data_IF_623987837694
#
_entry.id   IF_623987837694
#
_cell.length_a   1.000
_cell.length_b   1.000
_cell.length_c   1.000
_cell.angle_alpha   90.00
_cell.angle_beta   90.00
_cell.angle_gamma   90.00
#
_symmetry.space_group_name_H-M   'P 1'
#
loop_
_entity.id
_entity.type
_entity.pdbx_description
1 polymer ?
#
# COMPACT_ATOMS: atom_id res chain seq x y z
N UNK A 1 -8.43 8.83 8.47
CA UNK A 1 -8.96 7.82 9.48
C UNK A 1 -8.34 7.91 10.60
N UNK A 2 -6.94 9.27 10.83
CA UNK A 2 -6.05 9.16 11.94
C UNK A 2 -6.62 9.25 12.90
N UNK A 3 -7.76 10.32 13.20
CA UNK A 3 -8.21 10.24 14.71
C UNK A 3 -8.96 9.34 15.52
N UNK A 4 -9.66 8.41 14.50
CA UNK A 4 -10.46 7.31 14.70
C UNK A 4 -9.37 6.15 15.30
N UNK A 5 -8.29 5.87 14.69
CA UNK A 5 -6.98 5.06 14.58
C UNK A 5 -6.41 5.55 15.84
N UNK A 6 -6.40 6.74 16.65
CA UNK A 6 -6.21 7.17 18.06
C UNK A 6 -6.54 6.86 19.09
N UNK A 7 -7.89 7.20 18.27
CA UNK A 7 -9.32 6.94 19.47
C UNK A 7 -9.60 5.13 19.54
N UNK A 8 -9.03 4.63 19.23
CA UNK A 8 -8.77 3.19 19.14
C UNK A 8 -7.65 2.63 19.86
N UNK A 9 -6.55 3.78 20.08
CA UNK A 9 -5.27 3.23 20.63
C UNK A 9 -4.44 2.53 20.20
N UNK A 10 -4.53 2.30 18.40
CA UNK A 10 -3.78 1.75 17.76
C UNK A 10 -1.99 2.32 17.87
N UNK A 11 -1.16 0.97 17.55
CA UNK A 11 0.08 2.01 17.51
C UNK A 11 0.50 3.27 16.63
N UNK A 12 0.89 4.30 17.18
CA UNK A 12 1.49 5.90 16.51
C UNK A 12 1.77 5.60 15.20
N UNK A 13 2.82 4.34 14.61
CA UNK A 13 3.60 4.75 13.33
C UNK A 13 2.04 4.01 12.64
N UNK A 14 0.89 3.10 13.04
CA UNK A 14 -0.38 2.47 12.59
C UNK A 14 -1.28 4.37 11.59
N UNK A 15 -1.61 4.80 13.20
CA UNK A 15 -1.60 6.48 12.78
C UNK A 15 -1.43 6.83 12.01
N UNK A 16 -0.04 7.49 12.15
CA UNK A 16 0.40 7.89 10.94
C UNK A 16 0.71 7.64 9.41
N UNK A 17 0.70 6.26 9.36
CA UNK A 17 0.58 5.58 7.82
C UNK A 17 -1.02 6.07 7.55
N UNK A 18 -2.16 5.91 8.77
CA UNK A 18 -3.38 6.27 7.64
C UNK A 18 -3.10 8.28 7.92
N UNK A 19 -2.29 8.42 8.17
CA UNK A 19 -2.39 10.10 8.14
C UNK A 19 -2.13 10.42 6.87
N UNK A 20 -0.49 9.70 6.12
CA UNK A 20 0.00 10.33 5.56
C UNK A 20 -0.08 9.17 4.06
N UNK A 21 -0.87 8.25 4.03
CA UNK A 21 -0.73 7.52 3.09
C UNK A 21 -1.45 7.62 1.43
N UNK A 22 -1.81 8.98 1.57
CA UNK A 22 -2.05 10.23 0.00
C UNK A 22 -1.04 10.81 -0.43
N UNK A 23 0.40 10.86 0.75
CA UNK A 23 1.47 11.69 0.69
C UNK A 23 2.69 10.50 -0.11
N UNK A 24 3.00 10.91 -1.33
CA UNK A 24 4.27 9.85 -1.63
C UNK A 24 5.67 10.64 -1.29
N UNK A 25 5.69 11.72 -0.71
CA UNK A 25 7.16 12.55 0.08
C UNK A 25 7.37 10.98 1.66
N UNK A 26 6.52 10.48 1.64
CA UNK A 26 6.37 9.65 3.21
C UNK A 26 7.51 8.83 2.50
N UNK A 27 7.91 8.68 1.30
CA UNK A 27 8.83 7.25 0.69
C UNK A 27 10.28 7.70 0.91
N UNK A 28 10.24 9.38 0.42
CA UNK A 28 12.04 9.90 0.23
C UNK A 28 12.19 10.64 1.52
N UNK A 29 11.01 11.13 2.90
CA UNK A 29 11.16 11.19 3.73
C UNK A 29 12.32 10.45 4.82
N UNK A 30 13.56 10.85 5.02
CA UNK A 30 14.40 10.07 6.12
C UNK A 30 13.53 10.23 7.24
N UNK A 31 13.03 11.55 7.56
CA UNK A 31 12.43 11.65 9.05
C UNK A 31 10.84 10.56 9.55
N UNK A 32 11.04 9.99 8.36
CA UNK A 32 9.57 8.82 8.23
C UNK A 32 10.14 7.84 8.81
N UNK A 33 9.55 7.17 10.12
CA UNK A 33 9.86 6.22 10.27
C UNK A 33 9.41 4.52 9.27
N UNK A 34 10.13 3.89 9.76
CA UNK A 34 10.53 2.84 8.69
C UNK A 34 9.01 2.25 8.94
N UNK A 35 8.59 1.60 9.87
CA UNK A 35 7.12 1.13 9.36
C UNK A 35 5.97 1.47 8.92
N UNK A 36 5.89 3.44 9.26
CA UNK A 36 5.23 4.16 8.45
C UNK A 36 5.20 3.86 7.00
N UNK A 37 6.74 3.91 6.43
CA UNK A 37 6.67 3.61 4.61
C UNK A 37 6.33 2.21 4.61
N UNK A 38 6.53 1.36 4.98
CA UNK A 38 6.18 -0.09 5.54
C UNK A 38 4.46 -0.13 4.73
N UNK A 39 3.68 0.49 5.91
CA UNK A 39 1.60 0.23 6.02
C UNK A 39 1.25 0.89 4.77
N UNK A 40 1.99 2.20 4.66
CA UNK A 40 1.55 3.30 2.81
C UNK A 40 1.67 2.23 1.93
N UNK A 41 2.91 2.01 2.09
CA UNK A 41 3.43 0.59 0.57
C UNK A 41 2.43 -0.26 0.66
N UNK A 42 2.05 -1.18 1.94
CA UNK A 42 1.37 -2.34 1.59
C UNK A 42 -0.15 -1.57 0.91
N UNK A 43 -0.74 -0.73 1.65
CA UNK A 43 -2.26 -0.16 1.54
C UNK A 43 -2.41 -0.20 0.22
N UNK A 44 -1.29 0.59 -0.30
CA UNK A 44 -1.37 0.64 -2.02
C UNK A 44 -1.27 -0.56 -3.22
N UNK A 45 -0.47 -1.22 -2.40
CA UNK A 45 0.15 -2.70 -3.21
C UNK A 45 -1.55 -2.88 -3.10
N UNK A 46 -2.17 -3.57 -1.83
CA UNK A 46 -3.28 -4.34 -1.69
C UNK A 46 -4.22 -3.72 -2.38
N UNK A 47 -4.48 -2.09 -2.59
CA UNK A 47 -5.60 -1.82 -3.38
C UNK A 47 -5.24 -2.05 -4.88
N UNK A 48 -4.18 -1.56 -5.35
CA UNK A 48 -3.98 -2.27 -6.76
C UNK A 48 -4.20 -3.68 -6.74
N UNK A 49 -3.65 -4.33 -6.19
CA UNK A 49 -4.04 -6.06 -6.42
C UNK A 49 -5.59 -6.02 -6.51
N UNK A 50 -5.97 -5.52 -5.72
CA UNK A 50 -7.56 -5.35 -5.46
C UNK A 50 -8.69 -5.09 -6.75
N UNK A 51 -7.90 -4.02 -7.31
CA UNK A 51 -8.71 -3.15 -8.36
C UNK A 51 -8.22 -4.25 -9.89
N UNK A 52 -7.06 -4.66 -10.10
CA UNK A 52 -6.53 -5.85 -10.51
C UNK A 52 -7.82 -7.04 -10.81
N UNK A 53 -8.00 -7.96 -9.51
CA UNK A 53 -8.80 -8.87 -9.41
C UNK A 53 -10.09 -8.72 -9.92
N UNK A 54 -10.76 -7.28 -9.21
CA UNK A 54 -11.91 -7.45 -9.15
C UNK A 54 -12.36 -6.50 -10.60
N UNK A 55 -11.83 -5.29 -11.28
CA UNK A 55 -12.16 -4.74 -12.26
C UNK A 55 -11.06 -4.57 -12.88
N UNK A 56 -9.84 -5.32 -13.35
CA UNK A 56 -8.87 -5.08 -14.45
C UNK A 56 -8.83 -4.00 -14.24
N UNK A 57 -8.76 -2.99 -13.77
CA UNK A 57 -8.44 -1.57 -14.28
C UNK A 57 -7.40 -1.07 -12.92
N UNK A 58 -5.90 -0.36 -13.03
CA UNK A 58 -4.96 0.23 -12.41
C UNK A 58 -6.03 1.65 -11.74
N UNK A 59 -5.55 1.82 -10.35
CA UNK A 59 -6.40 3.11 -9.69
C UNK A 59 -5.70 4.34 -9.86
N UNK A 60 -6.39 5.10 -10.00
CA UNK A 60 -5.71 6.63 -10.02
C UNK A 60 -4.42 6.50 -8.75
N UNK A 61 -4.73 6.52 -7.83
CA UNK A 61 -4.10 6.39 -6.82
C UNK A 61 -2.46 5.58 -7.03
N UNK A 62 -2.58 4.48 -7.94
CA UNK A 62 -1.62 3.44 -8.10
C UNK A 62 -0.55 3.92 -9.11
N UNK A 63 -1.06 4.73 -10.35
CA UNK A 63 0.01 5.49 -11.36
C UNK A 63 0.90 6.38 -10.48
N UNK A 64 0.53 7.23 -9.27
CA UNK A 64 0.99 8.11 -8.62
C UNK A 64 2.57 7.42 -7.49
N UNK A 65 2.14 6.25 -7.12
CA UNK A 65 2.47 5.54 -5.98
C UNK A 65 3.60 4.31 -6.15
N UNK A 66 3.55 4.19 -7.39
CA UNK A 66 3.66 2.90 -7.81
C UNK A 66 5.22 2.44 -8.14
N UNK A 67 6.02 3.43 -8.47
CA UNK A 67 7.52 3.79 -8.43
C UNK A 67 7.89 3.91 -7.24
N UNK A 68 7.31 4.40 -6.27
CA UNK A 68 8.05 4.51 -4.60
C UNK A 68 7.56 3.30 -3.65
N UNK A 69 6.34 2.45 -3.99
CA UNK A 69 6.38 1.21 -3.35
C UNK A 69 7.16 -0.13 -3.97
N UNK A 70 7.27 0.06 -5.08
CA UNK A 70 8.31 -1.00 -6.22
C UNK A 70 9.56 -1.12 -5.46
N UNK A 71 9.88 0.58 -5.81
CA UNK A 71 11.68 0.71 -5.03
C UNK A 71 11.85 0.29 -3.84
N UNK A 72 10.66 0.87 -2.97
CA UNK A 72 10.41 0.79 -1.63
C UNK A 72 10.73 -0.79 -1.32
N UNK A 73 9.83 -1.71 -1.97
CA UNK A 73 10.13 -3.16 -1.45
C UNK A 73 11.00 -3.85 -2.54
N UNK A 74 11.35 -3.08 -3.21
CA UNK A 74 12.08 -3.73 -3.93
C UNK A 74 11.72 -5.00 -4.93
N UNK A 75 10.70 -4.57 -5.54
CA UNK A 75 9.65 -5.55 -6.48
C UNK A 75 9.73 -5.03 -8.01
N UNK A 76 10.00 -5.99 -8.35
CA UNK A 76 9.79 -5.75 -10.01
C UNK A 76 8.49 -6.20 -10.51
N UNK A 77 8.39 -5.77 -11.96
CA UNK A 77 6.75 -5.85 -12.39
C UNK A 77 6.18 -7.06 -12.61
N UNK A 78 7.23 -8.22 -12.85
CA UNK A 78 7.05 -9.69 -12.39
C UNK A 78 7.00 -10.44 -11.26
N UNK A 79 7.16 -9.50 -10.23
CA UNK A 79 6.31 -9.91 -9.08
C UNK A 79 5.36 -9.47 -8.78
N UNK A 80 4.66 -8.63 -9.46
CA UNK A 80 3.81 -7.66 -9.21
C UNK A 80 2.40 -8.30 -9.90
N UNK A 81 2.89 -9.03 -11.13
CA UNK A 81 1.96 -10.10 -11.56
C UNK A 81 1.77 -11.37 -11.03
N UNK A 82 2.68 -11.93 -10.24
CA UNK A 82 2.85 -13.09 -9.65
C UNK A 82 1.74 -12.76 -8.28
N UNK A 83 1.71 -11.47 -7.40
CA UNK A 83 1.10 -11.32 -6.44
C UNK A 83 0.16 -11.07 -6.71
N UNK A 84 -0.34 -10.92 -7.91
CA UNK A 84 -2.04 -10.54 -8.26
C UNK A 84 -2.56 -11.80 -8.63
N UNK A 85 -1.76 -13.06 -9.46
CA UNK A 85 -2.13 -14.13 -9.67
C UNK A 85 -2.17 -15.60 -8.65
N UNK A 86 -1.59 -15.16 -7.65
CA UNK A 86 -1.49 -15.04 -6.09
C UNK A 86 -2.88 -14.71 -5.07
N UNK A 87 -2.88 -13.88 -5.55
CA UNK A 87 -4.43 -13.13 -4.58
C UNK A 87 -5.59 -13.68 -5.71
N UNK A 88 -5.99 -13.57 -6.59
CA UNK A 88 -6.93 -13.92 -7.40
C UNK A 88 -7.14 -15.41 -6.86
N UNK A 89 -6.15 -16.20 -6.90
CA UNK A 89 -6.17 -17.38 -6.75
C UNK A 89 -7.15 -18.12 -5.38
N UNK A 90 -6.67 -17.03 -4.35
CA UNK A 90 -7.25 -16.99 -3.27
C UNK A 90 -8.01 -16.36 -2.44
N UNK A 91 -8.48 -14.78 -3.34
CA UNK A 91 -9.67 -14.57 -3.50
C UNK A 91 -10.62 -15.28 -4.05
N UNK A 92 -10.93 -15.73 -5.15
CA UNK A 92 -11.45 -16.82 -6.17
C UNK A 92 -12.12 -18.29 -5.50
N UNK A 93 -11.34 -18.14 -4.43
CA UNK A 93 -11.85 -19.42 -3.54
C UNK A 93 -12.40 -19.45 -2.23
N UNK A 94 -12.46 -18.02 -1.77
CA UNK A 94 -13.54 -17.73 -0.91
C UNK A 94 -15.12 -17.48 -1.16
#
# INVERSE_FOLDING_TARGET
GYFLTRSWQLPDDFCRAVLWHHDTEVFEDRSVAEPVRNFVGIVHLAEHILNRVLSDVAGIEWERFEAHVLDHFGLGQDDMVGLADEAFDTIGRA
#
